data_IF_689627793828
#
_entry.id   IF_689627793828
#
_cell.length_a   1.000
_cell.length_b   1.000
_cell.length_c   1.000
_cell.angle_alpha   90.00
_cell.angle_beta   90.00
_cell.angle_gamma   90.00
#
_symmetry.space_group_name_H-M   'P 1'
#
loop_
_entity.id
_entity.type
_entity.pdbx_description
1 polymer ?
#
# COMPACT_ATOMS: atom_id res chain seq x y z
N UNK A 1 16.64 -24.56 -0.64
CA UNK A 1 15.65 -23.88 -1.47
C UNK A 1 14.22 -22.98 -1.01
N UNK A 2 14.49 -21.86 -1.28
CA UNK A 2 13.67 -20.59 -0.64
C UNK A 2 11.97 -20.74 -1.37
N UNK A 3 10.75 -21.23 -1.30
CA UNK A 3 9.67 -20.98 -2.13
C UNK A 3 9.27 -19.54 -2.61
N UNK A 4 9.40 -19.34 -3.49
CA UNK A 4 9.20 -18.30 -4.56
C UNK A 4 7.95 -18.22 -4.88
N UNK A 5 7.02 -17.46 -4.48
CA UNK A 5 5.70 -16.68 -5.26
C UNK A 5 5.68 -15.75 -6.32
N UNK A 6 5.77 -16.40 -7.33
CA UNK A 6 5.15 -15.52 -8.17
C UNK A 6 3.73 -14.94 -8.51
N UNK A 7 3.91 -13.67 -7.98
CA UNK A 7 2.67 -12.94 -7.95
C UNK A 7 2.64 -12.84 -10.03
N UNK A 8 1.75 -13.43 -10.67
CA UNK A 8 1.28 -13.37 -11.49
C UNK A 8 -0.09 -11.91 -12.02
N UNK A 9 0.60 -10.88 -12.59
CA UNK A 9 -0.88 -10.39 -12.62
C UNK A 9 -1.49 -10.36 -14.34
N UNK A 10 -2.83 -11.16 -13.44
CA UNK A 10 -3.28 -12.32 -14.51
C UNK A 10 -4.78 -11.37 -15.02
N UNK A 11 -4.89 -10.31 -14.13
CA UNK A 11 -5.89 -9.36 -14.79
C UNK A 11 -5.44 -8.07 -16.05
N UNK A 12 -3.92 -8.58 -15.91
CA UNK A 12 -3.32 -7.55 -16.84
C UNK A 12 -3.70 -7.43 -18.60
N UNK A 13 -4.43 -6.59 -19.03
CA UNK A 13 -4.34 -6.78 -20.63
C UNK A 13 -2.97 -7.66 -21.38
N UNK A 14 -2.93 -8.52 -22.42
CA UNK A 14 -1.71 -8.03 -23.20
C UNK A 14 -1.23 -6.90 -23.57
N UNK A 15 0.15 -6.36 -23.12
CA UNK A 15 0.87 -5.67 -23.24
C UNK A 15 1.69 -5.68 -24.79
N UNK A 16 1.01 -4.98 -25.62
CA UNK A 16 1.12 -5.25 -27.07
C UNK A 16 2.04 -3.86 -27.34
N UNK A 17 2.18 -2.72 -26.10
CA UNK A 17 2.46 -1.66 -26.80
C UNK A 17 3.75 -1.15 -26.76
N UNK A 18 4.95 -0.63 -27.36
CA UNK A 18 6.26 -1.10 -26.67
C UNK A 18 6.85 -0.02 -25.71
N UNK A 19 5.39 1.68 -25.25
CA UNK A 19 6.10 2.27 -24.58
C UNK A 19 6.16 1.45 -22.64
N UNK A 20 4.83 0.43 -22.88
CA UNK A 20 4.67 -0.14 -21.35
C UNK A 20 5.21 -1.26 -20.97
N UNK A 21 5.66 -2.03 -22.53
CA UNK A 21 7.04 -2.61 -21.61
C UNK A 21 8.48 -2.06 -21.67
N UNK A 22 8.96 -0.49 -22.07
CA UNK A 22 9.60 0.15 -21.67
C UNK A 22 9.50 0.38 -19.87
N UNK A 23 8.25 0.77 -19.62
CA UNK A 23 7.88 1.18 -18.64
C UNK A 23 8.11 -0.10 -17.22
N UNK A 24 7.63 -0.86 -17.87
CA UNK A 24 7.52 -2.31 -16.97
C UNK A 24 9.33 -2.07 -16.79
N UNK A 25 10.07 -2.45 -17.95
CA UNK A 25 11.61 -2.60 -17.69
C UNK A 25 12.03 -1.75 -16.92
N UNK A 26 11.73 -0.69 -16.78
CA UNK A 26 12.05 0.48 -16.27
C UNK A 26 12.29 0.15 -15.13
N UNK A 27 10.82 0.12 -14.62
CA UNK A 27 10.24 0.07 -12.96
C UNK A 27 10.69 -1.19 -12.32
N UNK A 28 11.20 -2.43 -13.33
CA UNK A 28 11.50 -3.61 -12.91
C UNK A 28 12.96 -3.09 -12.33
N UNK A 29 13.89 -2.09 -12.89
CA UNK A 29 15.48 -1.83 -12.46
C UNK A 29 15.48 -1.23 -11.21
N UNK A 30 14.74 0.00 -11.33
CA UNK A 30 14.57 0.37 -9.77
C UNK A 30 14.10 -0.34 -8.90
N UNK A 31 13.00 -1.16 -8.69
CA UNK A 31 12.85 -1.88 -7.72
C UNK A 31 13.39 -3.28 -7.47
N UNK A 32 14.58 -3.59 -8.27
CA UNK A 32 15.78 -4.63 -7.97
C UNK A 32 16.79 -3.95 -7.44
N UNK A 33 16.50 -2.41 -7.10
CA UNK A 33 17.79 -1.58 -6.23
C UNK A 33 17.60 -1.77 -5.05
N UNK A 34 16.18 -1.73 -4.38
CA UNK A 34 15.70 -1.96 -3.18
C UNK A 34 16.16 -3.21 -2.47
N UNK A 35 16.70 -3.16 -1.27
CA UNK A 35 17.78 -3.88 -0.94
C UNK A 35 17.51 -3.91 0.76
N UNK A 36 16.97 -3.84 1.58
CA UNK A 36 16.18 -3.65 2.86
C UNK A 36 15.93 -4.67 3.70
N UNK A 37 15.96 -4.88 5.26
CA UNK A 37 15.40 -6.58 5.76
C UNK A 37 14.36 -6.28 5.80
N UNK A 38 13.16 -4.98 5.73
CA UNK A 38 11.88 -5.06 5.97
C UNK A 38 11.24 -4.66 4.97
N UNK A 39 12.25 -4.99 3.30
CA UNK A 39 11.49 -4.90 2.07
C UNK A 39 11.66 -6.11 1.60
N UNK A 40 10.38 -6.78 0.93
CA UNK A 40 10.54 -8.31 -0.39
C UNK A 40 11.26 -7.84 -1.07
N UNK A 41 12.40 -8.86 -1.77
CA UNK A 41 13.16 -8.67 -2.40
C UNK A 41 12.75 -8.67 -4.11
N UNK A 42 12.88 -8.00 -4.91
CA UNK A 42 12.57 -8.55 -6.27
C UNK A 42 13.56 -9.62 -6.39
N UNK A 43 12.95 -10.68 -6.72
CA UNK A 43 14.24 -11.81 -7.23
C UNK A 43 14.31 -12.00 -8.57
N UNK A 44 13.28 -11.55 -9.73
CA UNK A 44 13.04 -11.80 -11.41
C UNK A 44 11.72 -10.86 -11.75
N UNK A 45 11.90 -10.84 -12.96
CA UNK A 45 10.68 -10.00 -13.63
C UNK A 45 11.21 -10.00 -15.12
N UNK A 46 9.83 -10.94 -15.94
CA UNK A 46 9.81 -10.51 -17.63
C UNK A 46 8.50 -10.31 -17.63
N UNK A 47 8.50 -10.68 -19.13
CA UNK A 47 7.14 -10.99 -19.56
C UNK A 47 7.12 -12.89 -19.87
N UNK A 48 6.08 -13.06 -20.21
CA UNK A 48 5.74 -14.68 -20.54
C UNK A 48 5.66 -14.50 -21.57
N UNK A 49 5.62 -16.22 -22.41
CA UNK A 49 5.17 -16.21 -23.64
C UNK A 49 4.42 -15.92 -24.25
N UNK A 50 3.36 -15.70 -23.64
CA UNK A 50 1.84 -14.82 -23.94
C UNK A 50 1.98 -13.20 -23.59
N UNK A 51 3.59 -12.44 -23.63
CA UNK A 51 3.19 -11.70 -23.38
C UNK A 51 2.78 -10.67 -21.94
N UNK A 52 2.58 -11.48 -21.38
CA UNK A 52 2.05 -10.79 -20.12
C UNK A 52 3.32 -10.75 -18.59
N UNK A 53 3.25 -9.28 -18.37
CA UNK A 53 4.27 -9.16 -17.68
C UNK A 53 4.24 -9.88 -15.64
N UNK A 54 5.03 -10.46 -15.93
CA UNK A 54 5.36 -10.54 -13.97
C UNK A 54 6.30 -10.42 -13.45
N UNK A 55 6.01 -10.46 -11.80
CA UNK A 55 7.49 -10.56 -11.25
C UNK A 55 7.73 -11.53 -10.39
N UNK A 56 8.68 -12.17 -9.30
CA UNK A 56 8.78 -12.92 -8.93
C UNK A 56 9.58 -12.10 -7.35
N UNK A 57 9.09 -12.52 -6.46
CA UNK A 57 9.55 -11.77 -5.17
C UNK A 57 9.67 -12.64 -4.08
N UNK A 58 10.27 -12.13 -2.89
CA UNK A 58 10.96 -13.25 -1.69
C UNK A 58 9.43 -13.61 -1.65
N UNK A 59 9.50 -14.68 -1.18
CA UNK A 59 8.38 -15.11 -0.38
C UNK A 59 8.25 -14.91 1.29
N UNK A 60 7.29 -14.62 1.56
CA UNK A 60 7.35 -14.41 3.25
C UNK A 60 6.03 -14.43 4.04
N UNK A 61 6.73 -15.53 4.65
CA UNK A 61 6.07 -16.36 5.33
C UNK A 61 5.77 -15.36 6.98
N UNK A 62 4.57 -14.85 6.58
CA UNK A 62 4.03 -13.99 7.66
C UNK A 62 2.18 -13.59 7.67
N UNK A 63 1.94 -13.18 8.29
CA UNK A 63 0.13 -12.29 8.53
C UNK A 63 0.36 -10.79 8.35
N UNK A 64 -0.64 -10.72 7.82
CA UNK A 64 -1.10 -9.04 7.56
C UNK A 64 -0.93 -8.23 9.06
N UNK A 65 -0.52 -7.02 8.95
CA UNK A 65 0.05 -6.43 9.97
C UNK A 65 -1.30 -6.41 10.92
N UNK A 66 -2.40 -5.84 10.84
CA UNK A 66 -3.62 -5.65 11.08
C UNK A 66 -3.80 -7.01 12.30
N UNK A 67 -3.82 -8.58 11.51
CA UNK A 67 -3.86 -9.93 12.27
C UNK A 67 -3.26 -10.18 12.98
N UNK A 68 -1.93 -9.58 12.89
CA UNK A 68 -0.76 -9.40 13.74
C UNK A 68 -0.47 -8.68 15.15
N UNK A 69 -1.24 -7.39 14.55
CA UNK A 69 -1.12 -6.86 16.12
C UNK A 69 -2.50 -7.39 16.63
N UNK A 70 -3.74 -7.90 16.07
CA UNK A 70 -4.42 -8.37 16.99
C UNK A 70 -4.69 -9.69 17.86
N UNK A 71 -3.83 -10.39 17.54
CA UNK A 71 -3.35 -11.48 17.92
C UNK A 71 -1.92 -11.61 18.92
N UNK A 72 -1.11 -10.58 19.08
CA UNK A 72 0.40 -10.44 19.50
C UNK A 72 0.58 -9.35 20.07
N UNK A 73 0.24 -8.09 19.13
CA UNK A 73 0.11 -6.44 19.93
C UNK A 73 -0.45 -5.84 20.62
N UNK A 74 -0.60 -6.23 21.85
CA UNK A 74 -1.65 -5.86 22.85
C UNK A 74 -1.68 -4.48 23.16
N UNK A 75 -0.25 -4.09 23.46
CA UNK A 75 -0.11 -2.92 23.49
C UNK A 75 0.02 -1.48 22.64
N UNK A 76 -0.17 -0.09 22.78
CA UNK A 76 -0.21 1.10 21.91
C UNK A 76 1.47 1.03 21.49
N UNK A 77 2.18 0.82 22.58
CA UNK A 77 3.50 0.92 22.29
C UNK A 77 4.19 -0.31 21.49
N UNK A 78 3.73 -1.80 21.42
CA UNK A 78 4.19 -2.51 20.44
C UNK A 78 3.41 -2.21 18.82
N UNK A 79 2.35 -2.12 19.03
CA UNK A 79 1.68 -1.49 17.74
C UNK A 79 2.21 -0.29 16.82
N UNK A 80 3.35 0.83 17.64
CA UNK A 80 3.86 1.96 17.28
C UNK A 80 5.15 1.50 16.66
N UNK A 81 5.71 0.57 17.65
CA UNK A 81 7.03 0.04 17.56
C UNK A 81 7.36 -0.44 15.59
N UNK A 82 5.86 -1.38 15.29
CA UNK A 82 5.79 -2.30 14.53
C UNK A 82 5.56 -0.79 13.51
N UNK A 83 4.59 0.38 13.27
CA UNK A 83 4.73 0.75 12.43
C UNK A 83 6.05 1.91 12.28
N UNK A 84 6.94 1.94 13.33
CA UNK A 84 8.11 2.63 12.80
C UNK A 84 8.54 2.22 12.50
N UNK A 85 8.97 0.31 12.10
CA UNK A 85 9.71 -0.37 11.65
C UNK A 85 9.18 -0.34 9.86
N UNK A 86 7.96 0.09 9.49
CA UNK A 86 7.40 -0.26 8.27
C UNK A 86 7.75 1.85 8.09
N UNK A 87 7.83 2.57 8.23
CA UNK A 87 8.16 4.02 8.23
C UNK A 87 9.50 4.12 7.88
N UNK A 88 10.76 3.19 8.59
CA UNK A 88 12.04 3.03 8.02
C UNK A 88 11.99 2.87 6.59
N UNK A 89 11.73 1.81 6.26
CA UNK A 89 11.66 1.15 5.13
C UNK A 89 11.12 2.18 3.96
N UNK A 90 9.82 2.73 3.99
CA UNK A 90 8.87 3.54 3.54
C UNK A 90 9.83 4.55 3.12
N UNK A 91 10.69 5.25 4.35
CA UNK A 91 11.62 6.65 4.00
C UNK A 91 13.21 6.21 3.13
N UNK A 92 14.03 4.18 3.50
CA UNK A 92 14.56 3.85 2.58
C UNK A 92 14.22 4.27 1.00
N UNK A 93 12.77 3.70 0.47
CA UNK A 93 12.51 3.79 -0.84
C UNK A 93 12.59 5.13 -1.21
N UNK A 94 11.77 5.52 -0.33
CA UNK A 94 11.69 7.58 -0.82
C UNK A 94 13.02 8.46 -1.22
N UNK A 95 13.60 8.05 -0.02
CA UNK A 95 14.98 8.57 -0.54
C UNK A 95 15.47 7.95 -1.42
N UNK A 96 15.14 7.22 -2.23
CA UNK A 96 15.51 6.58 -3.52
C UNK A 96 14.34 6.70 -5.01
N UNK A 97 13.46 8.02 -4.57
CA UNK A 97 12.78 8.39 -5.10
C UNK A 97 11.60 7.65 -5.41
N UNK A 98 11.22 6.39 -4.71
CA UNK A 98 10.70 5.25 -4.92
C UNK A 98 9.38 5.63 -3.86
N UNK A 99 7.91 5.94 -4.69
CA UNK A 99 6.84 5.88 -3.91
C UNK A 99 6.33 4.57 -3.69
N UNK A 100 5.83 4.14 -2.55
CA UNK A 100 4.88 2.84 -2.71
C UNK A 100 3.80 2.70 -3.04
N UNK A 101 2.85 3.57 -2.95
CA UNK A 101 1.14 4.17 -3.88
C UNK A 101 0.35 2.87 -3.36
N UNK A 102 0.30 2.31 -2.63
CA UNK A 102 -0.65 1.05 -2.07
C UNK A 102 -0.09 0.40 -0.84
N UNK A 103 -0.23 1.36 0.25
CA UNK A 103 0.26 0.84 1.22
C UNK A 103 -0.91 0.86 1.96
N UNK A 104 -1.02 -0.63 2.83
CA UNK A 104 -2.44 -1.01 3.26
C UNK A 104 -2.07 -2.34 4.60
N UNK A 105 -2.57 -2.61 5.25
CA UNK A 105 -2.49 -4.14 6.17
C UNK A 105 -2.20 -5.12 5.71
N UNK A 106 -2.95 -5.48 4.41
CA UNK A 106 -2.41 -6.76 3.71
C UNK A 106 -1.10 -6.80 2.90
N UNK A 107 -0.55 -5.85 2.74
CA UNK A 107 0.82 -5.42 1.99
C UNK A 107 1.98 -5.26 2.92
N UNK A 108 1.59 -5.41 3.89
CA UNK A 108 2.65 -5.34 5.54
C UNK A 108 2.29 -6.68 5.75
N UNK A 109 3.49 -7.40 5.69
CA UNK A 109 3.22 -8.86 6.61
C UNK A 109 4.57 -9.37 8.24
N UNK A 110 4.30 -9.71 8.95
CA UNK A 110 4.96 -9.56 9.93
C UNK A 110 5.21 -11.34 10.23
N UNK A 111 6.37 -11.69 10.35
CA UNK A 111 6.61 -13.23 10.42
C UNK A 111 6.44 -13.95 11.73
N UNK A 112 6.78 -15.13 11.68
CA UNK A 112 6.36 -15.63 13.30
C UNK A 112 7.57 -15.16 14.29
N UNK A 113 8.67 -14.45 13.78
CA UNK A 113 9.46 -13.64 14.54
C UNK A 113 9.57 -12.72 14.63
N UNK A 114 8.01 -12.06 14.55
CA UNK A 114 8.19 -10.28 14.60
C UNK A 114 8.77 -9.59 13.52
N UNK A 115 9.34 -9.83 12.57
CA UNK A 115 10.22 -9.13 11.81
C UNK A 115 8.74 -8.87 10.68
N UNK A 116 9.25 -7.41 10.51
CA UNK A 116 8.22 -6.63 9.40
C UNK A 116 9.05 -6.66 7.95
N UNK A 117 7.82 -6.92 7.18
CA UNK A 117 7.99 -7.14 5.66
C UNK A 117 7.20 -6.46 4.72
N UNK A 118 7.21 -5.52 3.83
CA UNK A 118 6.71 -4.15 3.39
C UNK A 118 6.85 -5.63 1.72
N UNK A 119 5.70 -5.57 1.16
CA UNK A 119 5.66 -6.37 -0.24
C UNK A 119 4.75 -4.99 -1.35
N UNK A 120 4.96 -5.50 -2.20
CA UNK A 120 3.78 -4.77 -3.79
C UNK A 120 4.31 -3.32 -3.69
N UNK A 121 5.66 -2.77 -3.79
CA UNK A 121 5.45 -1.28 -4.13
C UNK A 121 4.51 -1.29 -5.33
N UNK A 122 3.48 -0.25 -5.08
CA UNK A 122 1.95 -0.37 -6.25
C UNK A 122 2.64 -0.51 -8.01
N UNK A 123 3.41 -1.24 -8.37
CA UNK A 123 3.56 -1.78 -9.96
C UNK A 123 2.23 -1.91 -10.69
N UNK A 124 1.87 -2.21 -10.58
CA UNK A 124 0.16 -2.63 -11.01
C UNK A 124 -0.17 -1.21 -11.40
N UNK A 125 -0.37 -0.10 -10.66
CA UNK A 125 -1.25 0.87 -10.51
C UNK A 125 -0.03 2.20 -11.58
N UNK A 126 1.33 1.76 -11.62
CA UNK A 126 2.55 2.20 -12.40
C UNK A 126 2.40 2.20 -13.97
N UNK A 127 1.58 0.67 -14.08
CA UNK A 127 1.91 0.21 -15.53
C UNK A 127 0.36 0.62 -15.67
N UNK A 128 -0.12 0.69 -15.45
CA UNK A 128 -1.69 0.87 -15.56
C UNK A 128 -1.90 2.93 -16.22
N UNK A 129 -0.71 3.33 -15.84
CA UNK A 129 -0.41 5.09 -16.30
C UNK A 129 -1.15 5.72 -15.42
N UNK A 130 0.14 6.49 -14.88
CA UNK A 130 -0.58 7.90 -14.50
C UNK A 130 -0.28 8.81 -15.60
N UNK A 131 -1.14 8.74 -17.04
CA UNK A 131 -1.10 8.97 -18.04
C UNK A 131 -1.88 10.16 -17.67
N UNK A 132 -0.95 11.28 -17.52
CA UNK A 132 -1.45 12.83 -17.77
C UNK A 132 -2.25 13.11 -19.03
N UNK A 133 -3.39 12.66 -19.32
CA UNK A 133 -3.64 13.15 -20.76
C UNK A 133 -5.18 12.53 -20.46
N UNK A 134 -6.22 13.00 -21.71
CA UNK A 134 -7.50 12.11 -21.37
C UNK A 134 -7.09 11.10 -22.51
N UNK A 135 -6.57 10.02 -21.06
CA UNK A 135 -6.80 8.41 -22.11
C UNK A 135 -8.07 7.75 -22.75
N UNK A 136 -7.16 7.06 -23.77
CA UNK A 136 -8.22 5.72 -24.05
C UNK A 136 -9.08 5.17 -23.58
N UNK A 137 -10.47 5.20 -24.29
CA UNK A 137 -11.47 4.90 -23.10
C UNK A 137 -11.64 3.71 -22.90
N UNK A 138 -10.97 2.85 -23.61
CA UNK A 138 -10.64 1.03 -24.07
C UNK A 138 -9.75 0.84 -22.80
N UNK A 139 -8.98 1.54 -22.10
CA UNK A 139 -8.23 1.07 -20.69
C UNK A 139 -9.52 0.95 -19.22
N UNK A 140 -10.18 1.87 -19.46
CA UNK A 140 -11.42 2.21 -18.27
C UNK A 140 -12.12 1.27 -18.30
N UNK A 141 -12.12 0.19 -19.34
CA UNK A 141 -13.50 -0.79 -19.04
C UNK A 141 -13.02 -1.95 -18.45
N UNK A 142 -11.96 -2.38 -18.28
CA UNK A 142 -10.96 -3.17 -17.77
C UNK A 142 -10.18 -3.28 -16.47
N UNK A 143 -9.53 -2.20 -16.65
CA UNK A 143 -8.72 -1.44 -15.39
C UNK A 143 -9.61 -0.81 -14.53
N UNK A 144 -10.77 -1.22 -13.80
CA UNK A 144 -10.96 -1.13 -12.39
C UNK A 144 -9.41 -1.28 -11.57
N UNK A 145 -8.59 -0.12 -11.66
CA UNK A 145 -7.64 -0.54 -10.89
C UNK A 145 -8.07 -1.00 -9.63
N UNK A 146 -7.88 -2.33 -8.85
CA UNK A 146 -8.32 -2.66 -7.66
C UNK A 146 -7.25 -1.80 -6.32
N UNK A 147 -7.59 -0.44 -6.50
CA UNK A 147 -7.90 0.27 -5.53
C UNK A 147 -8.50 0.13 -4.20
N UNK A 148 -7.93 -0.41 -3.17
CA UNK A 148 -8.85 -0.42 -2.01
C UNK A 148 -8.70 1.16 -1.54
N UNK A 149 -10.01 2.29 -1.86
CA UNK A 149 -10.68 3.53 -1.46
C UNK A 149 -9.64 3.60 0.25
N UNK A 150 -10.34 3.13 0.65
CA UNK A 150 -10.47 2.75 2.29
C UNK A 150 -8.74 3.13 2.53
N UNK A 151 -7.39 3.48 2.23
CA UNK A 151 -6.34 3.95 2.57
C UNK A 151 -5.73 4.52 1.44
N UNK A 152 -7.11 5.03 0.13
CA UNK A 152 -6.40 5.82 -0.63
C UNK A 152 -6.37 7.29 -0.17
N UNK A 153 -5.26 8.21 -0.61
CA UNK A 153 -5.23 9.27 -0.14
C UNK A 153 -5.68 10.54 -1.21
N UNK A 154 -6.18 11.47 -0.80
CA UNK A 154 -7.04 12.71 -1.64
C UNK A 154 -6.62 12.62 -2.84
N UNK A 155 -5.27 12.61 -3.53
CA UNK A 155 -4.63 12.84 -5.07
C UNK A 155 -4.59 11.63 -5.13
N UNK A 156 -5.01 10.58 -4.94
CA UNK A 156 -5.44 9.59 -5.94
C UNK A 156 -6.69 9.03 -6.31
N UNK A 157 -7.29 9.19 -5.02
CA UNK A 157 -9.05 9.34 -6.24
C UNK A 157 -9.18 10.43 -7.13
N UNK A 158 -8.58 11.79 -6.44
CA UNK A 158 -8.84 12.97 -7.80
C UNK A 158 -7.83 12.69 -9.01
N UNK A 159 -7.17 11.68 -8.95
CA UNK A 159 -6.26 11.19 -9.99
C UNK A 159 -5.26 12.29 -11.00
N UNK A 160 -5.09 12.57 -8.82
CA UNK A 160 -3.78 14.10 -9.06
C UNK A 160 -2.17 13.50 -9.19
N UNK A 161 -0.81 14.09 -9.18
CA UNK A 161 0.32 13.29 -9.05
C UNK A 161 0.86 12.91 -7.63
N UNK A 162 0.93 11.49 -8.21
CA UNK A 162 1.39 10.74 -6.61
C UNK A 162 2.59 11.11 -6.42
N UNK A 163 3.01 11.49 -4.72
CA UNK A 163 4.37 11.96 -4.46
C UNK A 163 4.27 11.15 -3.17
N UNK A 164 5.78 11.36 -2.90
CA UNK A 164 5.56 10.27 -0.97
C UNK A 164 4.84 11.01 -0.09
N UNK A 165 3.98 12.15 -0.05
CA UNK A 165 2.96 12.77 0.90
C UNK A 165 1.76 11.45 0.87
N UNK A 166 0.88 11.05 -0.50
CA UNK A 166 0.70 9.38 -0.91
C UNK A 166 0.89 8.66 0.61
N UNK A 167 2.37 8.08 0.64
CA UNK A 167 2.23 7.07 1.25
C UNK A 167 2.19 7.47 2.67
N UNK A 168 2.63 8.58 3.13
CA UNK A 168 2.71 9.39 4.49
C UNK A 168 0.94 8.71 4.76
N UNK A 169 -0.08 9.38 3.99
CA UNK A 169 -1.28 9.88 4.20
C UNK A 169 -1.98 8.33 4.63
N UNK A 170 -1.20 7.18 3.78
CA UNK A 170 -1.82 5.89 3.76
C UNK A 170 -1.06 4.97 5.11
N UNK A 171 -0.15 6.00 5.65
CA UNK A 171 0.49 5.08 6.99
C UNK A 171 -0.27 5.67 7.66
N UNK A 172 -0.69 7.15 8.01
CA UNK A 172 -1.05 7.86 9.04
C UNK A 172 -2.94 6.64 8.88
N UNK A 173 -3.61 6.65 7.82
CA UNK A 173 -4.65 5.66 7.60
C UNK A 173 -4.59 4.25 8.45
N UNK A 174 -3.11 3.75 8.27
CA UNK A 174 -2.63 2.34 8.85
C UNK A 174 -2.85 2.24 10.19
N UNK A 175 -1.64 3.36 10.53
CA UNK A 175 -1.79 3.21 11.96
C UNK A 175 -2.88 4.27 12.74
N UNK A 176 -4.00 5.04 12.64
CA UNK A 176 -4.98 4.70 13.07
C UNK A 176 -5.91 3.54 13.55
N UNK A 177 -6.06 2.89 12.07
CA UNK A 177 -6.71 1.30 12.15
C UNK A 177 -6.28 0.70 13.62
N UNK A 178 -4.79 0.64 13.45
CA UNK A 178 -4.28 -0.10 14.41
C UNK A 178 -4.09 0.14 15.73
N UNK A 179 -4.41 1.78 16.26
CA UNK A 179 -4.95 2.19 17.21
C UNK A 179 -6.24 2.03 17.83
N UNK A 180 -7.36 2.67 16.95
CA UNK A 180 -8.41 2.89 16.65
C UNK A 180 -8.84 1.20 16.87
N UNK A 181 -8.75 0.66 16.09
CA UNK A 181 -9.36 -0.83 16.06
C UNK A 181 -10.36 -0.78 14.92
N UNK A 182 -10.60 0.59 14.37
CA UNK A 182 -11.45 0.88 12.98
C UNK A 182 -10.70 1.73 12.29
N UNK A 183 -10.89 1.93 10.72
CA UNK A 183 -10.62 2.86 9.97
C UNK A 183 -11.05 4.43 10.04
N UNK A 184 -10.58 5.28 10.29
CA UNK A 184 -11.04 6.73 10.15
C UNK A 184 -12.23 7.23 9.65
N UNK A 185 -12.57 6.52 8.61
CA UNK A 185 -14.13 6.83 7.62
C UNK A 185 -14.61 5.47 7.53
N UNK A 186 -15.65 5.22 7.49
CA UNK A 186 -16.87 4.27 6.75
C UNK A 186 -16.87 4.71 5.53
N UNK A 187 -16.40 3.94 4.51
CA UNK A 187 -16.61 3.82 3.15
C UNK A 187 -16.98 2.73 2.58
N UNK A 188 -17.95 2.07 3.46
CA UNK A 188 -18.79 0.52 2.61
C UNK A 188 -20.02 1.46 2.03
N UNK A 189 -20.61 0.87 0.61
CA UNK A 189 -21.41 0.96 0.19
C UNK A 189 -21.89 3.02 -0.33
N UNK A 190 -20.35 3.53 -0.23
CA UNK A 190 -20.01 4.63 -0.98
C UNK A 190 -19.58 4.56 -2.19
N UNK A 191 -20.64 5.97 -3.00
CA UNK A 191 -20.05 5.97 -4.21
C UNK A 191 -18.82 6.34 -4.42
N UNK A 192 -18.28 6.63 -5.84
CA UNK A 192 -16.53 7.20 -6.02
C UNK A 192 -16.30 8.58 -5.86
N UNK A 193 -17.41 9.67 -5.66
CA UNK A 193 -17.66 10.74 -5.81
C UNK A 193 -17.85 11.22 -4.32
N UNK A 194 -18.28 9.71 -3.53
CA UNK A 194 -18.97 10.51 -2.13
C UNK A 194 -17.46 10.20 -1.18
N UNK A 195 -17.41 8.79 -1.59
CA UNK A 195 -15.60 8.54 -0.98
C UNK A 195 -14.72 9.54 -1.35
N UNK A 196 -14.49 10.02 -2.02
CA UNK A 196 -13.74 11.40 -2.67
C UNK A 196 -14.03 12.57 -1.68
N UNK A 197 -14.96 13.11 -2.09
CA UNK A 197 -15.50 14.06 -1.07
C UNK A 197 -15.45 13.63 1.04
N UNK A 198 -15.23 12.60 1.15
CA UNK A 198 -15.18 12.23 2.69
C UNK A 198 -14.17 12.08 2.79
N UNK A 199 -12.89 12.14 1.88
CA UNK A 199 -11.80 11.87 2.03
C UNK A 199 -10.88 13.42 2.09
N UNK A 200 -11.45 14.10 1.34
CA UNK A 200 -10.63 15.41 0.69
C UNK A 200 -11.13 16.49 1.66
N UNK A 201 -12.34 16.16 2.42
CA UNK A 201 -13.21 17.60 3.14
C UNK A 201 -13.01 17.37 5.02
N UNK A 202 -13.18 15.82 5.21
CA UNK A 202 -13.90 15.64 6.19
C UNK A 202 -12.33 15.50 7.01
N UNK A 203 -12.32 16.10 8.28
CA UNK A 203 -11.32 15.57 9.32
C UNK A 203 -11.43 14.30 9.66
N UNK A 204 -10.81 13.51 10.01
CA UNK A 204 -10.88 12.20 10.50
C UNK A 204 -11.21 12.58 12.09
N UNK A 205 -11.88 11.59 12.61
CA UNK A 205 -12.34 11.92 14.17
C UNK A 205 -11.13 11.65 14.73
N UNK A 206 -10.52 12.01 16.38
CA UNK A 206 -9.72 11.25 16.52
C UNK A 206 -9.62 9.85 17.13
N UNK A 207 -8.25 9.39 17.09
CA UNK A 207 -8.28 7.62 17.26
C UNK A 207 -9.09 7.61 18.69
N UNK A 208 -8.36 8.42 19.87
CA UNK A 208 -9.02 7.92 21.11
C UNK A 208 -10.81 7.77 21.21
N UNK A 209 -11.72 8.31 19.93
CA UNK A 209 -12.98 8.43 20.01
C UNK A 209 -13.58 7.23 19.28
N UNK A 210 -12.97 6.95 18.12
CA UNK A 210 -13.43 5.13 18.10
C UNK A 210 -12.75 3.76 18.41
N UNK A 211 -11.69 4.34 19.24
CA UNK A 211 -11.09 2.98 20.08
C UNK A 211 -11.99 2.22 21.15
N UNK A 212 -11.69 0.96 21.77
CA UNK A 212 -12.39 0.38 22.72
C UNK A 212 -11.81 0.91 23.96
N UNK A 213 -13.02 0.84 24.82
CA UNK A 213 -12.88 1.65 25.71
C UNK A 213 -11.03 1.60 26.73
N UNK A 214 -10.62 0.11 26.70
CA UNK A 214 -9.17 -0.07 27.11
C UNK A 214 -8.50 0.35 26.62
N UNK A 215 -8.33 0.97 25.35
CA UNK A 215 -7.38 1.83 24.66
C UNK A 215 -7.83 3.43 25.14
N UNK A 216 -9.07 4.40 25.08
CA UNK A 216 -9.07 5.49 24.78
C UNK A 216 -8.01 5.96 25.82
N UNK A 217 -8.02 5.93 26.58
CA UNK A 217 -6.93 6.81 27.51
C UNK A 217 -5.87 6.71 27.52
N UNK A 218 -5.39 5.99 26.61
CA UNK A 218 -3.92 5.73 26.46
C UNK A 218 -3.42 6.54 25.27
N UNK A 219 -4.71 6.67 24.36
CA UNK A 219 -4.51 7.06 23.03
C UNK A 219 -5.20 8.89 23.08
N UNK A 220 -5.67 9.35 24.11
CA UNK A 220 -5.73 10.86 24.32
C UNK A 220 -4.42 11.30 24.17
N UNK A 221 -4.74 12.39 23.52
CA UNK A 221 -3.21 13.46 23.84
C UNK A 221 -2.60 13.33 22.38
N UNK A 222 -1.37 12.81 22.20
CA UNK A 222 -0.42 13.05 21.35
C UNK A 222 -0.72 12.38 20.23
N UNK A 223 -1.80 10.64 20.53
CA UNK A 223 -2.16 10.60 19.50
C UNK A 223 -2.88 10.59 18.96
N UNK A 224 -3.82 11.11 19.41
CA UNK A 224 -5.42 12.15 18.65
C UNK A 224 -5.13 12.63 17.91
N UNK A 225 -3.69 13.44 17.85
CA UNK A 225 -3.31 14.33 16.07
C UNK A 225 -3.07 13.66 15.25
N UNK A 226 -2.93 12.30 14.93
CA UNK A 226 -2.87 11.39 13.58
C UNK A 226 -3.54 11.75 12.85
#
# INVERSE_FOLDING_TARGET
>A
YTPTHTLSLHDALPISSGPIVQRFQSERQILARLNHPHIARLLDGGLTDDGQPFFAMEYVDGVPLDRYCDAHAGSIEERVALIRTVCDAVQYAHRRLIVHRDLKPSNILVTGAGQVKLLDFGIAKMLAGDTDGPGDPALTQTGRAVMTPAYAAPEQLQRAPVTTATDVYALGVVLYELLAGARPFNLADRSPAEIERIVSERPPPPPSAGAPPERQRALRGDLDTI
#
